data_IF_416644537079
#
_entry.id   IF_416644537079
#
_cell.length_a   1.000
_cell.length_b   1.000
_cell.length_c   1.000
_cell.angle_alpha   90.00
_cell.angle_beta   90.00
_cell.angle_gamma   90.00
#
_symmetry.space_group_name_H-M   'P 1'
#
loop_
_entity.id
_entity.type
_entity.pdbx_description
1 polymer ?
#
# COMPACT_ATOMS: atom_id res chain seq x y z
N UNK A 1 3.20 8.50 -8.20
CA UNK A 1 1.97 9.44 -7.51
C UNK A 1 3.33 10.75 -6.84
N UNK A 2 4.71 10.42 -6.55
CA UNK A 2 5.13 11.75 -6.36
C UNK A 2 6.09 12.39 -7.73
N UNK A 3 6.26 12.03 -8.46
CA UNK A 3 6.30 12.37 -9.90
C UNK A 3 5.45 12.58 -10.60
N UNK A 4 4.09 12.46 -10.65
CA UNK A 4 2.78 12.95 -11.54
C UNK A 4 2.78 14.10 -10.33
N UNK A 5 2.92 14.80 -9.14
CA UNK A 5 2.71 15.42 -8.39
C UNK A 5 3.97 16.81 -8.83
N UNK A 6 5.15 16.12 -9.09
CA UNK A 6 5.95 17.11 -9.38
C UNK A 6 5.98 17.75 -10.52
N UNK A 7 5.38 17.64 -11.67
CA UNK A 7 4.87 17.75 -13.30
C UNK A 7 3.85 18.34 -12.73
N UNK A 8 3.20 18.17 -12.24
CA UNK A 8 1.63 19.22 -12.09
C UNK A 8 1.85 20.66 -11.05
N UNK A 9 2.49 20.40 -10.15
CA UNK A 9 3.00 21.66 -9.44
C UNK A 9 4.25 22.72 -10.37
N UNK A 10 4.91 22.41 -10.65
CA UNK A 10 5.60 22.73 -11.47
C UNK A 10 4.70 23.89 -12.59
N UNK A 11 4.31 23.09 -13.57
CA UNK A 11 3.16 24.02 -14.58
C UNK A 11 2.35 24.94 -13.78
N UNK A 12 1.69 24.72 -12.54
CA UNK A 12 0.68 25.84 -12.30
C UNK A 12 1.42 26.72 -11.21
N UNK A 13 2.94 26.79 -10.49
CA UNK A 13 3.24 27.79 -9.87
C UNK A 13 4.77 27.51 -9.97
N UNK A 14 5.41 28.28 -10.91
CA UNK A 14 6.71 28.65 -11.36
C UNK A 14 7.27 29.89 -9.69
N UNK A 15 7.60 28.44 -9.18
CA UNK A 15 8.66 28.99 -7.78
C UNK A 15 8.89 28.43 -6.60
N UNK A 16 8.07 26.61 -6.78
CA UNK A 16 7.79 25.86 -5.59
C UNK A 16 9.21 25.06 -5.70
N UNK A 17 10.04 25.01 -6.69
CA UNK A 17 10.88 24.03 -7.18
C UNK A 17 11.92 23.93 -5.69
N UNK A 18 12.57 25.32 -5.53
CA UNK A 18 13.10 25.31 -4.55
C UNK A 18 12.99 24.40 -2.88
N UNK A 19 11.93 24.42 -2.19
CA UNK A 19 11.58 23.49 -1.74
C UNK A 19 11.77 22.03 -1.08
N UNK A 20 11.54 21.53 -2.33
CA UNK A 20 11.75 20.10 -2.40
C UNK A 20 13.03 19.49 -2.08
N UNK A 21 14.23 19.89 -2.28
CA UNK A 21 15.55 19.64 -2.25
C UNK A 21 16.23 19.90 -0.98
N UNK A 22 15.65 20.61 0.44
CA UNK A 22 15.90 20.80 1.06
C UNK A 22 15.50 20.14 2.48
N UNK A 23 14.05 19.51 2.17
CA UNK A 23 13.64 18.43 3.01
C UNK A 23 13.27 16.82 3.10
N UNK A 24 14.32 16.62 2.32
CA UNK A 24 14.10 14.85 2.03
C UNK A 24 13.95 14.03 3.18
N UNK A 25 12.70 14.08 3.13
CA UNK A 25 12.57 12.65 4.71
C UNK A 25 10.83 12.95 5.38
N UNK A 26 10.94 14.02 5.51
CA UNK A 26 9.49 15.15 6.67
C UNK A 26 8.72 15.18 5.77
N UNK A 27 7.35 15.09 6.73
CA UNK A 27 5.45 15.48 6.16
C UNK A 27 5.47 17.04 5.80
N UNK A 28 5.72 17.07 4.33
CA UNK A 28 5.83 18.78 3.95
C UNK A 28 4.84 19.22 3.60
N UNK A 29 3.57 18.27 4.05
CA UNK A 29 2.09 18.89 3.78
C UNK A 29 1.74 20.19 4.20
N UNK A 30 2.44 20.25 5.40
CA UNK A 30 2.07 21.98 5.91
C UNK A 30 2.43 22.78 5.31
N UNK A 31 3.58 22.70 4.93
CA UNK A 31 4.71 23.84 3.89
C UNK A 31 3.99 24.18 2.57
N UNK A 32 3.23 23.22 1.76
CA UNK A 32 2.62 22.97 0.78
C UNK A 32 0.94 24.05 1.02
N UNK A 33 0.13 23.62 2.00
CA UNK A 33 -0.95 23.96 2.18
C UNK A 33 -0.80 26.01 2.43
N UNK A 34 0.60 26.38 3.28
CA UNK A 34 0.82 27.42 3.32
C UNK A 34 1.10 28.24 2.25
N UNK A 35 2.00 27.72 1.31
CA UNK A 35 2.58 28.58 -0.01
C UNK A 35 1.12 28.30 -1.07
N UNK A 36 0.26 27.08 -0.97
CA UNK A 36 -1.23 27.36 -1.97
C UNK A 36 -1.69 28.73 -1.40
N UNK A 37 -1.82 28.81 0.26
CA UNK A 37 -2.85 29.57 0.79
C UNK A 37 -1.69 31.34 0.11
N UNK A 38 -0.83 31.52 0.26
CA UNK A 38 -0.39 32.66 0.01
C UNK A 38 -0.62 32.75 -1.68
N UNK A 39 -0.21 32.18 -2.43
CA UNK A 39 -0.60 32.56 -3.83
C UNK A 39 -2.42 33.01 -4.04
N UNK A 40 -2.95 31.81 -3.53
CA UNK A 40 -4.23 32.66 -3.69
C UNK A 40 -5.09 33.83 -3.11
N UNK A 41 -3.94 34.32 -1.99
CA UNK A 41 -4.23 35.84 -1.70
C UNK A 41 -3.53 36.55 -2.24
N UNK A 42 -2.16 36.44 -2.97
CA UNK A 42 -1.83 37.01 -3.88
C UNK A 42 -2.67 37.43 -4.96
N UNK A 43 -3.64 36.37 -5.86
CA UNK A 43 -4.09 36.52 -6.36
C UNK A 43 -5.84 37.32 -6.60
N UNK A 44 -6.00 37.08 -4.87
CA UNK A 44 -7.18 38.23 -4.73
C UNK A 44 -7.07 39.76 -4.17
N UNK A 45 -5.69 39.74 -4.38
CA UNK A 45 -5.07 41.46 -4.20
C UNK A 45 -4.55 42.10 -5.67
N UNK A 46 -4.32 41.10 -6.64
CA UNK A 46 -4.18 41.66 -8.20
C UNK A 46 -5.24 41.85 -8.69
N UNK A 47 -6.38 41.27 -8.92
CA UNK A 47 -7.35 42.41 -9.77
C UNK A 47 -8.46 43.10 -9.31
N UNK A 48 -8.00 44.56 -9.60
CA UNK A 48 -8.32 45.41 -10.16
C UNK A 48 -8.48 46.30 -11.06
N UNK A 49 -8.83 46.26 -12.07
CA UNK A 49 -8.98 46.98 -13.37
C UNK A 49 -10.20 47.30 -13.95
N UNK A 50 -11.42 46.92 -13.47
CA UNK A 50 -12.98 47.04 -14.32
C UNK A 50 -13.07 48.29 -16.01
N UNK A 51 -14.96 48.10 -16.39
CA UNK A 51 -14.79 49.21 -16.06
C UNK A 51 -16.47 49.84 -15.85
N UNK A 52 -16.93 51.01 -15.94
CA UNK A 52 -17.72 51.97 -15.22
C UNK A 52 -18.64 52.06 -16.26
N UNK A 53 -20.14 52.19 -15.98
CA UNK A 53 -21.12 52.71 -16.09
C UNK A 53 -22.08 53.71 -15.24
N UNK A 54 -21.72 55.11 -14.78
CA UNK A 54 -22.84 55.66 -13.83
C UNK A 54 -24.17 55.73 -14.13
N UNK A 55 -25.06 56.23 -13.03
CA UNK A 55 -25.64 56.97 -12.72
C UNK A 55 -26.75 56.97 -12.10
N UNK A 56 -27.30 57.50 -10.65
CA UNK A 56 -28.10 58.22 -9.90
C UNK A 56 -29.11 58.28 -9.99
N UNK A 57 -29.90 57.56 -9.13
CA UNK A 57 -30.64 58.49 -8.16
C UNK A 57 -31.10 57.96 -7.01
N UNK A 58 -31.70 58.80 -6.03
CA UNK A 58 -32.12 58.48 -4.62
C UNK A 58 -33.70 58.21 -4.62
N UNK A 59 -34.47 57.63 -4.07
CA UNK A 59 -35.50 57.93 -2.88
C UNK A 59 -35.46 56.80 -2.03
N UNK A 60 -36.01 56.94 -0.49
CA UNK A 60 -36.19 55.95 0.25
C UNK A 60 -37.64 55.25 0.20
N UNK A 61 -38.05 54.56 0.11
CA UNK A 61 -39.48 54.19 0.94
C UNK A 61 -39.28 52.55 1.39
N UNK A 62 -40.16 52.23 2.54
CA UNK A 62 -40.18 51.27 3.38
C UNK A 62 -40.85 49.80 2.65
N UNK A 63 -40.63 48.87 3.63
CA UNK A 63 -41.31 47.81 4.14
C UNK A 63 -41.45 45.86 3.31
N UNK A 64 -40.52 45.22 3.96
CA UNK A 64 -40.83 43.71 4.18
C UNK A 64 -40.32 42.73 3.39
N UNK A 65 -39.85 41.80 4.64
CA UNK A 65 -40.12 40.37 4.35
C UNK A 65 -38.75 39.73 3.28
N UNK A 66 -38.44 39.02 3.82
CA UNK A 66 -37.83 37.36 3.31
C UNK A 66 -36.77 36.97 1.56
N UNK A 67 -35.62 37.28 1.85
CA UNK A 67 -34.68 36.43 0.98
C UNK A 67 -33.49 36.53 1.61
N UNK A 68 -32.81 34.91 2.00
CA UNK A 68 -31.21 35.10 1.89
C UNK A 68 -30.93 33.77 1.25
N UNK A 69 -31.03 33.98 -0.06
CA UNK A 69 -30.57 32.59 -1.31
C UNK A 69 -29.01 32.96 -1.54
N UNK A 70 -28.08 31.81 -0.54
CA UNK A 70 -26.78 31.98 -1.07
C UNK A 70 -26.54 31.19 -2.29
N UNK A 71 -26.66 31.98 -3.91
CA UNK A 71 -26.91 31.31 -5.05
C UNK A 71 -25.27 30.98 -5.10
N UNK A 72 -25.15 29.54 -4.85
CA UNK A 72 -23.89 28.69 -5.44
C UNK A 72 -23.68 28.10 -6.43
N UNK A 73 -22.89 29.35 -7.77
CA UNK A 73 -22.45 29.18 -8.81
C UNK A 73 -21.84 27.56 -9.28
N UNK A 74 -22.12 27.09 -10.30
CA UNK A 74 -21.53 26.28 -10.73
C UNK A 74 -20.18 25.92 -11.18
N UNK A 75 -19.29 25.57 -11.12
CA UNK A 75 -17.95 24.74 -11.13
C UNK A 75 -18.16 24.76 -12.44
N UNK A 76 -17.44 24.99 -13.75
CA UNK A 76 -17.35 24.69 -14.84
C UNK A 76 -16.99 23.10 -15.55
N UNK A 77 -18.32 22.19 -15.62
CA UNK A 77 -18.00 20.72 -16.28
C UNK A 77 -17.22 20.69 -16.77
N UNK A 78 -16.16 21.62 -17.90
CA UNK A 78 -14.55 21.16 -18.88
C UNK A 78 -13.57 21.10 -17.77
N UNK A 79 -13.58 21.36 -16.40
CA UNK A 79 -12.64 21.00 -15.73
C UNK A 79 -12.46 19.78 -15.19
N UNK A 80 -14.03 18.97 -14.87
CA UNK A 80 -13.86 17.94 -14.49
C UNK A 80 -13.95 16.68 -15.60
N UNK A 81 -14.25 17.49 -16.97
CA UNK A 81 -13.88 16.32 -18.14
C UNK A 81 -12.56 16.54 -18.52
N UNK A 82 -11.83 17.39 -17.82
CA UNK A 82 -10.03 17.48 -18.51
C UNK A 82 -9.30 16.75 -17.14
N UNK A 83 -10.13 16.68 -16.09
CA UNK A 83 -9.22 16.31 -14.95
C UNK A 83 -9.89 14.77 -15.50
N UNK A 84 -10.84 13.99 -15.69
CA UNK A 84 -11.36 12.57 -16.39
C UNK A 84 -10.72 12.57 -17.62
N UNK A 85 -10.18 13.20 -18.83
CA UNK A 85 -9.59 13.00 -19.65
C UNK A 85 -7.95 12.92 -19.68
N UNK A 86 -7.38 13.52 -18.37
CA UNK A 86 -6.09 13.27 -18.44
C UNK A 86 -5.69 12.12 -17.22
N UNK A 87 -6.64 11.56 -16.59
CA UNK A 87 -6.54 10.37 -15.94
C UNK A 87 -6.53 9.01 -16.67
N UNK A 88 -7.10 9.21 -18.02
CA UNK A 88 -7.39 8.36 -19.02
C UNK A 88 -6.05 8.10 -19.94
N UNK A 89 -5.17 8.44 -19.36
CA UNK A 89 -3.68 8.21 -20.19
C UNK A 89 -2.96 7.34 -19.38
N UNK A 90 -3.17 5.47 -20.15
CA UNK A 90 -2.21 4.31 -20.16
C UNK A 90 -2.74 3.55 -19.34
N UNK A 91 -4.34 3.30 -19.66
CA UNK A 91 -4.53 1.96 -19.08
C UNK A 91 -3.74 1.03 -20.09
N UNK A 92 -2.48 0.65 -19.15
CA UNK A 92 -2.20 -0.52 -19.70
C UNK A 92 -2.90 -1.28 -18.93
N UNK A 93 -3.83 -2.56 -19.73
CA UNK A 93 -5.18 -3.60 -18.84
C UNK A 93 -3.78 -4.44 -18.30
N UNK A 94 -3.65 -4.06 -17.08
CA UNK A 94 -2.53 -4.74 -16.37
C UNK A 94 -3.64 -6.35 -16.07
N UNK A 95 -2.94 -7.46 -16.37
CA UNK A 95 -3.81 -8.30 -16.22
C UNK A 95 -3.68 -8.94 -14.75
N UNK A 96 -5.26 -9.52 -14.09
CA UNK A 96 -5.30 -10.16 -13.04
C UNK A 96 -4.26 -11.23 -12.45
N UNK A 97 -3.46 -11.30 -11.78
CA UNK A 97 -2.51 -12.67 -11.39
C UNK A 97 -3.68 -13.72 -11.05
N UNK A 98 -3.15 -14.66 -11.46
CA UNK A 98 -3.71 -15.95 -10.61
C UNK A 98 -3.30 -16.32 -8.93
N UNK A 99 -4.36 -16.49 -8.54
CA UNK A 99 -4.59 -16.51 -6.87
C UNK A 99 -4.69 -18.00 -6.74
N UNK A 100 -3.56 -18.49 -6.16
CA UNK A 100 -3.33 -20.12 -5.60
C UNK A 100 -3.29 -19.80 -4.33
N UNK A 101 -4.24 -21.67 -3.94
CA UNK A 101 -4.35 -21.86 -2.21
C UNK A 101 -4.03 -22.47 -1.75
N UNK A 102 -3.36 -22.38 -0.27
CA UNK A 102 -2.52 -23.26 0.33
C UNK A 102 -3.92 -24.28 1.14
N UNK A 103 -3.34 -25.51 1.81
CA UNK A 103 -4.15 -26.41 2.21
C UNK A 103 -4.63 -25.57 3.90
N UNK A 104 -5.54 -25.69 4.59
CA UNK A 104 -5.50 -24.44 5.91
C UNK A 104 -5.84 -25.62 7.20
N UNK A 105 -5.04 -25.14 7.66
CA UNK A 105 -4.82 -25.25 9.13
C UNK A 105 -5.48 -25.30 10.14
N UNK A 106 -5.87 -25.78 10.69
CA UNK A 106 -7.26 -25.51 12.00
C UNK A 106 -6.37 -26.10 13.53
N UNK A 107 -6.96 -25.20 14.37
CA UNK A 107 -6.34 -25.12 15.96
C UNK A 107 -7.56 -24.04 16.52
N UNK A 108 -7.91 -25.33 17.69
CA UNK A 108 -8.76 -24.89 18.69
C UNK A 108 -10.38 -24.30 17.98
N UNK A 109 -10.82 -24.95 16.80
CA UNK A 109 -11.89 -24.17 15.94
C UNK A 109 -11.17 -23.09 15.49
N UNK A 110 -10.20 -22.40 15.63
CA UNK A 110 -9.52 -21.36 14.82
C UNK A 110 -9.17 -22.05 13.27
N UNK A 111 -9.10 -21.89 12.09
CA UNK A 111 -8.84 -21.77 10.65
C UNK A 111 -8.05 -21.10 10.16
N UNK A 112 -7.35 -21.45 9.54
CA UNK A 112 -6.04 -20.24 8.80
C UNK A 112 -5.92 -20.81 7.56
N UNK A 113 -5.90 -20.26 6.51
CA UNK A 113 -5.67 -20.50 4.87
C UNK A 113 -4.81 -19.44 4.00
N UNK A 114 -3.42 -19.86 4.04
CA UNK A 114 -2.97 -18.82 2.97
C UNK A 114 -3.11 -18.73 1.39
N UNK A 115 -2.99 -17.53 0.97
CA UNK A 115 -3.44 -17.29 -0.34
C UNK A 115 -2.30 -16.59 -1.34
N UNK A 116 -1.82 -17.52 -2.20
CA UNK A 116 -0.50 -16.45 -2.87
C UNK A 116 -0.43 -15.75 -4.42
N UNK A 117 -0.18 -14.70 -4.66
CA UNK A 117 -0.40 -14.60 -6.21
C UNK A 117 0.96 -13.69 -6.03
N UNK A 118 1.63 -14.09 -7.66
CA UNK A 118 3.23 -13.49 -8.62
C UNK A 118 2.17 -11.85 -8.23
N UNK A 119 3.52 -10.56 -7.88
CA UNK A 119 2.91 -9.68 -7.91
C UNK A 119 3.94 -8.67 -8.74
N UNK A 120 3.84 -7.84 -9.53
CA UNK A 120 4.82 -6.65 -9.87
C UNK A 120 4.53 -5.78 -10.06
N UNK A 121 3.28 -5.37 -9.72
CA UNK A 121 3.13 -3.69 -9.15
C UNK A 121 1.96 -3.78 -7.86
N UNK A 122 1.72 -2.33 -7.55
CA UNK A 122 1.08 -2.44 -6.63
C UNK A 122 -0.47 -2.36 -6.85
N UNK A 123 -0.88 -2.19 -8.25
CA UNK A 123 -2.12 -1.81 -9.11
C UNK A 123 -2.29 -3.57 -9.14
N UNK A 124 -1.74 -4.61 -9.36
CA UNK A 124 -1.87 -5.83 -8.70
C UNK A 124 -1.86 -6.43 -7.55
N UNK A 125 -1.47 -5.95 -6.74
CA UNK A 125 -2.09 -6.22 -5.33
C UNK A 125 -3.05 -5.63 -5.32
N UNK A 126 -3.94 -4.60 -5.22
CA UNK A 126 -5.03 -4.02 -5.17
C UNK A 126 -6.13 -5.16 -5.73
N UNK A 127 -5.77 -5.31 -7.26
CA UNK A 127 -6.93 -6.18 -7.75
C UNK A 127 -6.76 -8.03 -7.02
N UNK A 128 -5.70 -8.33 -6.53
CA UNK A 128 -5.76 -9.46 -6.05
C UNK A 128 -6.60 -9.90 -5.10
N UNK A 129 -6.19 -8.47 -4.13
CA UNK A 129 -7.18 -8.35 -2.90
C UNK A 129 -8.35 -7.89 -3.42
N UNK A 130 -9.30 -6.93 -4.52
CA UNK A 130 -10.30 -7.08 -4.66
C UNK A 130 -10.74 -8.30 -4.73
N UNK A 131 -10.06 -9.16 -5.85
CA UNK A 131 -10.84 -11.07 -6.61
C UNK A 131 -10.84 -11.80 -5.47
N UNK A 132 -10.12 -11.71 -4.20
CA UNK A 132 -10.28 -12.54 -2.87
C UNK A 132 -11.64 -12.07 -2.09
N UNK A 133 -11.90 -10.87 -2.29
CA UNK A 133 -12.93 -10.58 -1.46
C UNK A 133 -14.30 -10.79 -2.41
N UNK A 134 -14.14 -11.42 -3.78
CA UNK A 134 -15.26 -11.78 -4.40
C UNK A 134 -16.09 -12.98 -3.83
N UNK A 135 -14.97 -13.76 -2.94
CA UNK A 135 -15.12 -14.85 -2.53
C UNK A 135 -15.88 -14.89 -0.98
N UNK A 136 -16.84 -15.31 -0.72
CA UNK A 136 -17.88 -14.58 0.46
C UNK A 136 -16.95 -15.63 1.84
N UNK A 137 -16.32 -16.92 1.30
CA UNK A 137 -16.10 -17.48 2.34
C UNK A 137 -14.85 -16.61 2.77
N UNK A 138 -13.29 -16.00 2.31
CA UNK A 138 -12.64 -14.95 2.87
C UNK A 138 -13.08 -13.54 3.00
N UNK A 139 -14.01 -13.02 2.35
CA UNK A 139 -14.79 -11.71 2.83
C UNK A 139 -15.14 -11.73 3.93
N UNK A 140 -15.89 -12.94 4.83
CA UNK A 140 -16.61 -12.97 6.10
C UNK A 140 -15.01 -13.56 6.76
N UNK A 141 -13.77 -14.06 6.22
CA UNK A 141 -12.76 -14.03 7.63
C UNK A 141 -12.61 -13.06 8.37
N UNK A 142 -12.15 -13.51 9.75
CA UNK A 142 -11.78 -12.75 10.79
C UNK A 142 -11.14 -12.01 10.66
N UNK A 143 -9.78 -12.48 9.70
CA UNK A 143 -9.09 -11.26 9.53
C UNK A 143 -8.52 -11.98 8.07
N UNK A 144 -7.81 -10.94 7.48
CA UNK A 144 -7.39 -10.89 5.98
C UNK A 144 -5.92 -10.14 6.09
N UNK A 145 -4.61 -10.88 6.69
CA UNK A 145 -3.63 -10.45 7.23
C UNK A 145 -2.34 -10.63 5.75
N UNK A 146 -2.48 -9.53 5.42
CA UNK A 146 -1.19 -9.52 3.88
C UNK A 146 0.05 -8.99 4.34
N UNK A 147 1.15 -9.50 3.34
CA UNK A 147 2.18 -8.69 2.94
C UNK A 147 2.64 -9.10 1.74
N UNK A 148 3.79 -8.19 0.81
CA UNK A 148 3.78 -8.16 -0.35
C UNK A 148 5.26 -7.86 -0.28
N UNK A 149 5.75 -8.18 -1.54
CA UNK A 149 7.24 -8.25 -1.57
C UNK A 149 7.42 -7.73 -3.15
N UNK A 150 7.62 -6.57 -3.55
CA UNK A 150 7.81 -6.63 -5.39
C UNK A 150 9.64 -6.11 -5.52
N UNK A 151 10.13 -6.33 -6.47
CA UNK A 151 11.76 -6.13 -6.77
C UNK A 151 11.52 -4.91 -7.53
N UNK A 152 11.97 -3.80 -7.61
CA UNK A 152 12.09 -3.19 -8.28
C UNK A 152 13.80 -3.32 -9.01
N UNK A 153 13.67 -3.11 -10.27
CA UNK A 153 15.41 -3.61 -10.68
C UNK A 153 15.99 -2.15 -11.07
N UNK A 154 15.38 -1.34 -11.35
CA UNK A 154 15.47 0.44 -11.62
C UNK A 154 16.36 0.93 -10.40
N UNK A 155 15.80 0.77 -8.95
CA UNK A 155 16.47 0.81 -8.04
C UNK A 155 17.21 -0.05 -7.08
N UNK A 156 17.11 -1.41 -7.54
CA UNK A 156 17.45 -2.41 -6.81
C UNK A 156 17.06 -2.90 -5.29
N UNK A 157 16.17 -2.28 -5.33
CA UNK A 157 15.13 -2.68 -3.75
C UNK A 157 13.63 -2.91 -3.99
N UNK A 158 13.28 -3.03 -2.87
CA UNK A 158 12.04 -3.46 -2.40
C UNK A 158 11.05 -2.61 -2.31
N UNK A 159 9.82 -3.18 -2.99
CA UNK A 159 8.70 -2.18 -2.70
C UNK A 159 7.94 -3.03 -1.82
N UNK A 160 7.55 -2.66 -0.74
CA UNK A 160 6.58 -3.60 0.04
C UNK A 160 6.13 -3.20 1.03
N UNK A 161 5.05 -3.74 1.95
CA UNK A 161 4.23 -3.57 2.90
C UNK A 161 3.36 -4.45 3.47
N UNK A 162 2.47 -4.03 4.17
CA UNK A 162 1.63 -5.24 5.27
C UNK A 162 0.69 -4.76 5.72
N UNK A 163 -0.04 -5.72 6.01
CA UNK A 163 -1.42 -4.85 6.74
C UNK A 163 -2.03 -5.93 7.88
N UNK A 164 -2.50 -5.56 8.83
CA UNK A 164 -2.92 -6.61 10.02
C UNK A 164 -4.35 -6.90 10.29
N UNK A 165 -4.99 -6.04 9.56
CA UNK A 165 -6.64 -6.71 9.71
C UNK A 165 -7.25 -7.18 11.15
N UNK A 166 -6.67 -5.91 12.07
CA UNK A 166 -7.14 -6.07 13.07
C UNK A 166 -6.25 -7.79 14.12
N UNK A 167 -5.59 -8.40 13.59
CA UNK A 167 -4.81 -9.21 13.93
C UNK A 167 -3.91 -8.70 14.77
N UNK A 168 -3.64 -8.03 15.70
CA UNK A 168 -2.72 -7.00 15.68
C UNK A 168 -0.75 -7.98 15.94
N UNK A 169 -0.12 -7.11 15.20
CA UNK A 169 1.16 -7.38 14.84
C UNK A 169 1.05 -8.93 13.94
N UNK A 170 0.31 -9.25 13.23
CA UNK A 170 0.75 -10.53 12.30
C UNK A 170 0.99 -9.98 10.77
N UNK A 171 0.34 -8.92 9.99
CA UNK A 171 1.36 -8.68 8.76
C UNK A 171 2.96 -7.79 9.00
N UNK A 172 2.89 -7.61 10.05
CA UNK A 172 4.35 -7.22 10.10
C UNK A 172 5.62 -8.35 10.84
N UNK A 173 4.55 -9.54 11.51
CA UNK A 173 5.90 -10.58 11.47
C UNK A 173 5.53 -11.68 9.75
N UNK A 174 4.66 -11.07 8.80
CA UNK A 174 4.35 -12.32 8.22
C UNK A 174 4.69 -11.84 6.72
N UNK A 175 5.99 -10.55 7.13
CA UNK A 175 6.18 -9.63 5.90
C UNK A 175 7.88 -10.12 6.22
N UNK A 176 8.57 -10.14 7.48
CA UNK A 176 10.05 -10.71 8.12
C UNK A 176 9.95 -11.84 7.81
N UNK A 177 8.86 -12.75 8.00
CA UNK A 177 9.19 -14.08 7.47
C UNK A 177 9.24 -13.97 5.64
N UNK A 178 8.31 -13.45 5.19
CA UNK A 178 8.86 -13.59 3.56
C UNK A 178 10.15 -12.46 3.41
N UNK A 179 10.81 -11.75 4.17
CA UNK A 179 12.30 -10.87 4.22
C UNK A 179 13.28 -11.94 4.48
N UNK A 180 13.11 -13.00 5.33
CA UNK A 180 13.81 -14.20 5.62
C UNK A 180 14.09 -15.35 4.75
N UNK A 181 13.03 -15.28 4.00
CA UNK A 181 12.38 -16.68 2.67
C UNK A 181 13.23 -15.61 1.79
N UNK A 182 13.76 -14.46 1.78
CA UNK A 182 14.41 -14.35 0.21
C UNK A 182 13.41 -13.75 -0.66
N UNK A 183 11.88 -14.29 -0.28
CA UNK A 183 11.00 -14.05 -1.41
C UNK A 183 10.57 -12.84 -1.97
N UNK A 184 10.69 -12.76 -3.46
CA UNK A 184 10.23 -11.31 -4.68
C UNK A 184 9.23 -11.81 -5.30
N UNK A 185 8.53 -10.66 -5.91
CA UNK A 185 7.39 -10.44 -6.58
C UNK A 185 6.00 -11.26 -5.78
N UNK A 186 5.56 -11.12 -4.80
CA UNK A 186 5.06 -11.73 -4.71
C UNK A 186 3.95 -10.88 -3.18
N UNK A 187 2.66 -11.73 -3.05
CA UNK A 187 1.61 -11.31 -2.01
C UNK A 187 1.35 -12.32 -1.89
N UNK A 188 1.45 -12.41 -0.38
CA UNK A 188 0.84 -13.43 0.57
C UNK A 188 -0.53 -12.98 1.32
N UNK A 189 -1.65 -13.69 0.91
CA UNK A 189 -2.89 -13.13 1.92
C UNK A 189 -3.12 -14.34 2.97
N UNK A 190 -3.22 -14.10 4.55
CA UNK A 190 -3.62 -15.02 5.12
C UNK A 190 -4.93 -14.91 5.91
N UNK A 191 -6.04 -15.72 5.62
CA UNK A 191 -7.32 -15.28 6.17
C UNK A 191 -7.29 -16.42 7.43
N UNK A 192 -7.77 -15.75 8.53
CA UNK A 192 -7.78 -16.67 9.61
C UNK A 192 -9.64 -16.55 10.31
N UNK A 193 -10.07 -17.53 10.24
CA UNK A 193 -11.06 -17.27 10.82
C UNK A 193 -11.39 -17.99 12.24
N UNK A 194 -11.88 -16.97 12.87
CA UNK A 194 -11.99 -17.11 14.32
C UNK A 194 -12.62 -18.17 14.98
N UNK A 195 -12.47 -18.77 16.10
CA UNK A 195 -13.31 -20.11 16.67
C UNK A 195 -14.18 -19.64 17.89
N UNK A 196 -13.45 -18.70 19.16
CA UNK A 196 -14.38 -18.70 19.57
C UNK A 196 -12.99 -18.38 20.95
N UNK A 197 -12.05 -19.25 20.39
CA UNK A 197 -11.05 -19.54 21.56
C UNK A 197 -9.83 -18.75 21.28
N UNK A 198 -9.72 -18.22 22.14
CA UNK A 198 -7.96 -17.16 22.58
C UNK A 198 -6.78 -18.28 22.03
N UNK A 199 -5.73 -18.07 20.75
CA UNK A 199 -4.70 -18.64 20.71
C UNK A 199 -3.57 -18.35 21.52
N UNK A 200 -3.64 -17.34 21.44
CA UNK A 200 -2.37 -16.07 22.57
C UNK A 200 -1.24 -16.60 21.63
N UNK A 201 0.08 -16.62 21.26
CA UNK A 201 0.96 -16.88 20.49
C UNK A 201 1.21 -17.49 19.42
N UNK A 202 0.20 -18.78 19.70
CA UNK A 202 0.34 -19.82 18.49
C UNK A 202 -0.66 -19.68 17.76
N UNK A 203 -1.31 -18.90 17.33
CA UNK A 203 -1.97 -18.01 16.19
C UNK A 203 -0.78 -17.68 15.24
N UNK A 204 0.13 -16.56 15.62
CA UNK A 204 1.62 -16.21 14.54
C UNK A 204 2.26 -17.33 14.13
N UNK A 205 2.11 -18.99 14.87
CA UNK A 205 2.56 -19.84 14.67
C UNK A 205 2.35 -20.55 13.21
N UNK A 206 0.53 -20.51 13.55
CA UNK A 206 0.05 -20.94 12.50
C UNK A 206 0.04 -20.35 10.63
N UNK A 207 0.00 -18.91 11.59
CA UNK A 207 0.12 -18.04 10.18
C UNK A 207 1.51 -17.78 9.50
N UNK A 208 2.19 -17.97 9.78
CA UNK A 208 3.72 -17.97 9.79
C UNK A 208 3.65 -19.63 8.92
N UNK A 209 3.68 -20.73 9.10
CA UNK A 209 3.20 -22.25 8.43
C UNK A 209 2.40 -22.29 7.56
N UNK A 210 1.49 -21.60 7.58
CA UNK A 210 0.09 -21.66 6.23
C UNK A 210 0.77 -20.08 5.31
N UNK A 211 1.98 -19.21 5.32
CA UNK A 211 2.48 -19.03 4.53
C UNK A 211 3.66 -19.55 4.02
N UNK A 212 4.67 -19.64 5.10
CA UNK A 212 5.60 -20.98 4.55
C UNK A 212 5.23 -21.91 3.75
N UNK A 213 4.35 -22.63 4.12
CA UNK A 213 3.95 -23.83 2.93
C UNK A 213 3.44 -23.92 2.19
N UNK A 214 2.70 -22.57 1.45
CA UNK A 214 2.30 -21.98 0.31
C UNK A 214 3.33 -21.68 -1.10
N UNK A 215 4.54 -20.68 0.33
CA UNK A 215 5.57 -20.12 -0.82
C UNK A 215 6.50 -21.39 -1.17
N UNK A 216 6.65 -22.39 -0.02
CA UNK A 216 7.92 -23.89 -0.58
C UNK A 216 6.70 -24.27 -1.78
N UNK A 217 6.01 -24.46 -1.35
CA UNK A 217 4.42 -25.67 -2.50
C UNK A 217 4.95 -24.87 -3.87
N UNK A 218 4.65 -23.38 -4.30
CA UNK A 218 5.14 -22.65 -5.38
C UNK A 218 6.41 -22.33 -5.46
N UNK A 219 7.62 -22.81 -4.85
CA UNK A 219 8.67 -22.81 -5.33
C UNK A 219 9.23 -20.76 -4.99
N UNK A 220 8.92 -20.54 -4.77
CA UNK A 220 8.75 -19.19 -3.67
C UNK A 220 10.22 -19.06 -3.07
N UNK A 221 10.53 -19.90 -2.46
CA UNK A 221 11.86 -19.84 -1.58
C UNK A 221 13.12 -20.58 -2.23
N UNK A 222 14.35 -19.79 -2.13
CA UNK A 222 15.37 -20.37 -2.67
C UNK A 222 15.71 -21.59 -1.35
N UNK A 223 16.25 -22.82 -1.85
CA UNK A 223 16.68 -23.59 -1.49
C UNK A 223 17.60 -23.16 -0.52
N UNK A 224 17.55 -22.81 0.88
CA UNK A 224 18.33 -23.10 1.85
C UNK A 224 19.16 -24.44 2.15
N UNK A 225 18.86 -25.77 1.44
CA UNK A 225 19.11 -26.93 1.42
C UNK A 225 20.49 -26.94 1.44
N UNK A 226 20.86 -26.19 0.12
CA UNK A 226 22.58 -26.50 0.01
C UNK A 226 23.29 -26.06 0.70
N UNK A 227 23.41 -25.22 1.59
CA UNK A 227 24.30 -24.94 2.59
C UNK A 227 24.74 -25.45 4.08
N UNK A 228 23.85 -26.59 3.95
CA UNK A 228 23.59 -27.69 5.20
C UNK A 228 24.25 -28.72 5.51
N UNK A 229 24.50 -29.46 4.22
CA UNK A 229 24.57 -30.10 3.32
C UNK A 229 26.68 -30.77 3.69
N UNK A 230 27.47 -29.60 3.51
CA UNK A 230 29.03 -29.51 3.16
C UNK A 230 29.60 -29.50 4.60
N UNK A 231 28.43 -28.93 5.85
CA UNK A 231 28.95 -29.07 7.26
C UNK A 231 28.93 -30.48 7.72
N UNK A 232 28.36 -31.25 7.92
CA UNK A 232 28.21 -32.38 8.34
C UNK A 232 29.33 -33.89 8.02
N UNK A 233 29.98 -34.00 7.30
CA UNK A 233 31.08 -34.41 6.75
C UNK A 233 32.18 -34.11 7.33
N UNK A 234 32.39 -33.69 7.66
CA UNK A 234 34.20 -33.44 8.34
C UNK A 234 34.42 -33.45 10.08
N UNK A 235 33.69 -34.16 10.97
CA UNK A 235 33.33 -34.10 12.02
C UNK A 235 33.38 -35.76 12.73
N UNK A 236 33.72 -36.73 11.81
CA UNK A 236 33.94 -38.28 11.95
C UNK A 236 35.44 -38.54 11.98
N UNK A 237 36.49 -38.52 12.28
CA UNK A 237 37.63 -38.98 11.97
C UNK A 237 38.24 -38.78 13.32
N UNK A 238 38.48 -39.16 14.37
CA UNK A 238 39.11 -38.24 15.55
C UNK A 238 38.78 -39.01 16.81
N UNK A 239 38.93 -40.28 16.94
CA UNK A 239 39.09 -41.31 18.86
C UNK A 239 39.60 -42.05 18.35
N UNK A 240 40.97 -42.81 19.22
CA UNK A 240 41.14 -43.69 19.60
C UNK A 240 41.84 -44.89 18.74
N UNK A 241 42.92 -44.68 19.05
CA UNK A 241 44.34 -46.02 18.96
C UNK A 241 45.60 -45.15 19.65
N UNK A 242 45.38 -45.99 21.04
CA UNK A 242 46.17 -45.96 21.71
C UNK A 242 45.91 -47.16 22.80
N UNK A 243 46.56 -48.38 22.55
CA UNK A 243 47.06 -49.19 22.95
C UNK A 243 47.97 -49.50 23.78
N UNK A 244 48.77 -49.59 24.64
CA UNK A 244 50.62 -49.46 25.09
C UNK A 244 51.05 -51.09 25.24
N UNK A 245 51.20 -51.19 24.68
CA UNK A 245 52.13 -52.59 25.11
C UNK A 245 54.10 -51.98 25.60
N UNK A 246 53.97 -52.14 26.61
CA UNK A 246 55.43 -52.91 27.41
C UNK A 246 55.11 -52.78 28.78
#
# INVERSE_FOLDING_TARGET
MVHLIKVYVEGLFPGISPLNLKNLGECILYLWVEKIREVLIEKSQSSDAGPNVEKITEEIDEGNEDDYSLEYQPVQEDTIKTLNFVISESQEDEELPPVNHGNPISDRRSTFQAHLAPVVSPKQVKMVLAKLHENKKIASATHNIYAYRIYCEDKQTYLQDCEDDGETAAGGRLLHLMQILNVRNVLVVVSRWYGGIRLGPDRFKHINNCARNILVEYSYTSSAEESSKQLGKNKRVRKDKKRTEH
#
